data_IF_851078490298
#
_entry.id   IF_851078490298
#
_cell.length_a   1.000
_cell.length_b   1.000
_cell.length_c   1.000
_cell.angle_alpha   90.00
_cell.angle_beta   90.00
_cell.angle_gamma   90.00
#
_symmetry.space_group_name_H-M   'P 1'
#
loop_
_entity.id
_entity.type
_entity.pdbx_description
1 polymer ?
#
# COMPACT_ATOMS: atom_id res chain seq x y z
N UNK A 1 10.76 -5.88 13.25
CA UNK A 1 10.14 -4.93 13.03
C UNK A 1 10.48 -3.69 12.69
N UNK A 2 9.79 -3.27 11.70
CA UNK A 2 10.04 -1.99 10.95
C UNK A 2 9.81 -0.92 11.31
N UNK A 3 10.31 0.39 11.87
CA UNK A 3 9.72 1.64 12.04
C UNK A 3 9.64 2.69 11.26
N UNK A 4 8.15 3.47 10.90
CA UNK A 4 8.30 4.52 10.03
C UNK A 4 8.00 5.78 10.31
N UNK A 5 7.92 6.66 10.07
CA UNK A 5 7.63 8.18 10.54
C UNK A 5 7.54 8.91 9.23
N UNK A 6 6.24 9.35 9.13
CA UNK A 6 5.90 10.02 8.04
C UNK A 6 5.79 9.21 6.64
N UNK A 7 5.99 7.85 6.54
CA UNK A 7 6.34 7.01 5.38
C UNK A 7 7.32 6.52 5.37
N UNK A 8 8.42 7.56 6.02
CA UNK A 8 9.93 7.00 5.43
C UNK A 8 10.38 5.73 7.14
N UNK A 9 10.86 4.51 6.48
CA UNK A 9 11.72 3.43 7.55
C UNK A 9 12.80 4.45 7.84
N UNK A 10 12.55 4.39 9.28
CA UNK A 10 13.50 4.72 10.59
C UNK A 10 14.51 4.29 11.51
N UNK A 11 13.78 3.04 11.37
CA UNK A 11 14.52 2.04 12.62
C UNK A 11 14.00 0.56 11.72
N UNK A 12 14.73 0.06 12.41
CA UNK A 12 14.63 -1.72 12.34
C UNK A 12 14.62 -2.31 13.72
N UNK A 13 13.89 -3.58 14.32
CA UNK A 13 14.18 -3.81 15.14
C UNK A 13 14.21 -3.07 16.80
N UNK A 14 13.75 -2.09 16.97
CA UNK A 14 14.20 -0.68 17.71
C UNK A 14 15.37 -0.21 17.19
N UNK A 15 16.31 -0.48 16.86
CA UNK A 15 17.42 0.01 16.53
C UNK A 15 17.49 1.22 14.91
N UNK A 16 17.38 2.49 15.40
CA UNK A 16 17.31 3.78 14.26
C UNK A 16 18.54 3.35 13.61
N UNK A 17 18.30 3.98 12.57
CA UNK A 17 18.72 3.73 11.30
C UNK A 17 18.42 4.10 10.04
N UNK A 18 19.88 4.98 9.01
CA UNK A 18 18.93 5.60 8.17
C UNK A 18 19.04 4.36 6.82
N UNK A 19 18.45 4.83 5.74
CA UNK A 19 17.71 4.39 4.67
C UNK A 19 18.53 3.02 3.75
N UNK A 20 20.07 3.83 3.40
CA UNK A 20 20.70 3.04 3.15
C UNK A 20 21.08 1.55 3.82
N UNK A 21 21.67 1.73 5.10
CA UNK A 21 21.90 0.81 5.98
C UNK A 21 21.30 0.08 6.21
N UNK A 22 19.85 0.57 6.49
CA UNK A 22 18.71 -0.30 6.70
C UNK A 22 18.17 -1.45 5.53
N UNK A 23 18.34 -0.68 4.32
CA UNK A 23 17.57 -1.46 3.15
C UNK A 23 18.78 -2.78 3.19
N UNK A 24 20.06 -2.27 3.18
CA UNK A 24 20.96 -3.17 3.24
C UNK A 24 20.73 -4.41 4.38
N UNK A 25 20.28 -4.10 5.49
CA UNK A 25 20.07 -4.97 6.36
C UNK A 25 18.53 -5.84 5.93
N UNK A 26 17.95 -5.68 5.44
CA UNK A 26 16.50 -5.69 4.85
C UNK A 26 17.21 -7.26 3.74
N UNK A 27 17.69 -6.67 2.98
CA UNK A 27 18.46 -7.14 1.77
C UNK A 27 18.90 -8.78 2.04
N UNK A 28 20.00 -8.31 3.68
CA UNK A 28 20.88 -9.76 4.42
C UNK A 28 19.78 -10.54 4.68
N UNK A 29 18.46 -9.92 5.36
CA UNK A 29 17.41 -10.66 6.41
C UNK A 29 16.88 -11.73 5.56
N UNK A 30 16.42 -10.98 4.51
CA UNK A 30 15.36 -12.13 3.62
C UNK A 30 15.78 -12.49 2.59
N UNK A 31 16.90 -12.50 1.75
CA UNK A 31 17.66 -13.00 1.06
C UNK A 31 17.89 -14.57 0.91
N UNK A 32 18.08 -14.87 2.19
CA UNK A 32 18.49 -16.19 2.75
C UNK A 32 17.16 -17.17 2.35
N UNK A 33 15.94 -16.22 2.22
CA UNK A 33 14.49 -16.53 2.55
C UNK A 33 13.88 -17.16 0.98
N UNK A 34 14.65 -16.67 -0.07
CA UNK A 34 14.86 -16.35 -1.36
C UNK A 34 13.26 -15.18 -1.78
N UNK A 35 13.38 -14.03 -1.01
CA UNK A 35 12.39 -13.16 -0.71
C UNK A 35 12.61 -11.97 -1.95
N UNK A 36 11.90 -11.80 -2.56
CA UNK A 36 11.93 -10.44 -3.59
C UNK A 36 12.59 -11.14 -4.93
N UNK A 37 12.44 -12.25 -5.68
CA UNK A 37 12.80 -13.08 -6.35
C UNK A 37 11.41 -12.71 -8.03
N UNK A 38 12.33 -12.05 -9.14
CA UNK A 38 11.01 -12.14 -10.07
C UNK A 38 11.33 -12.05 -11.29
N UNK A 39 10.47 -12.27 -12.49
CA UNK A 39 10.54 -12.20 -13.49
C UNK A 39 9.84 -11.20 -14.16
N UNK A 40 10.32 -10.33 -14.64
CA UNK A 40 9.67 -9.10 -15.60
C UNK A 40 9.93 -9.29 -17.30
N UNK A 41 8.78 -9.31 -17.65
CA UNK A 41 8.57 -8.79 -19.27
C UNK A 41 7.64 -7.68 -19.16
N UNK A 42 7.83 -6.98 -20.10
CA UNK A 42 7.51 -5.21 -20.42
C UNK A 42 7.88 -4.88 -21.76
N UNK A 43 7.12 -3.77 -21.82
CA UNK A 43 7.33 -3.06 -23.10
C UNK A 43 8.77 -2.35 -22.62
N UNK A 44 9.53 -1.72 -23.61
CA UNK A 44 10.60 -0.93 -23.19
C UNK A 44 10.30 0.42 -23.85
N UNK A 45 10.91 1.68 -23.69
CA UNK A 45 10.63 2.99 -24.23
C UNK A 45 10.72 3.17 -25.48
N UNK A 46 11.44 2.33 -26.30
CA UNK A 46 11.12 2.23 -27.77
C UNK A 46 10.43 1.03 -28.14
N UNK A 47 9.47 0.84 -27.53
CA UNK A 47 8.73 -0.17 -28.38
C UNK A 47 9.46 -2.00 -27.98
N UNK A 48 10.08 -2.08 -27.63
CA UNK A 48 11.43 -3.69 -28.33
C UNK A 48 10.60 -3.97 -26.88
N UNK A 49 10.82 -5.70 -26.70
CA UNK A 49 10.45 -6.45 -25.56
C UNK A 49 11.39 -6.77 -24.46
N UNK A 50 11.20 -6.16 -23.34
CA UNK A 50 12.56 -6.51 -22.41
C UNK A 50 12.00 -7.51 -21.30
N UNK A 51 13.21 -8.88 -20.86
CA UNK A 51 12.89 -9.43 -19.95
C UNK A 51 13.98 -9.73 -18.82
N UNK A 52 13.87 -9.40 -17.85
CA UNK A 52 14.91 -9.50 -17.02
C UNK A 52 14.59 -10.21 -15.78
N UNK A 53 15.24 -11.04 -15.06
CA UNK A 53 15.02 -11.76 -14.20
C UNK A 53 15.79 -10.68 -12.70
N UNK A 54 15.39 -10.30 -11.52
CA UNK A 54 15.95 -9.55 -10.55
C UNK A 54 15.58 -9.93 -8.91
N UNK A 55 16.42 -9.44 -8.29
CA UNK A 55 16.26 -9.93 -6.97
C UNK A 55 16.36 -8.56 -5.91
N UNK A 56 15.30 -8.22 -5.42
CA UNK A 56 14.70 -7.07 -4.39
C UNK A 56 13.98 -7.37 -3.27
N UNK A 57 14.44 -8.50 -2.41
CA UNK A 57 14.77 -8.62 -1.29
C UNK A 57 14.02 -7.58 -0.34
N UNK A 58 15.01 -7.16 0.38
CA UNK A 58 14.90 -5.81 1.05
C UNK A 58 13.60 -4.46 0.37
N UNK A 59 13.42 -4.67 -0.67
CA UNK A 59 12.23 -3.57 -1.39
C UNK A 59 11.25 -4.31 -1.28
N UNK A 60 10.98 -5.44 -1.30
CA UNK A 60 9.92 -6.38 -1.08
C UNK A 60 9.61 -6.59 0.71
N UNK A 61 10.46 -6.34 1.43
CA UNK A 61 10.12 -6.30 2.61
C UNK A 61 9.60 -5.30 3.02
N UNK A 62 10.30 -3.89 2.45
CA UNK A 62 9.74 -2.62 2.71
C UNK A 62 8.25 -2.69 2.14
N UNK A 63 8.01 -2.67 0.79
CA UNK A 63 7.12 -2.27 0.69
C UNK A 63 6.17 -3.29 1.07
N UNK A 64 6.04 -4.84 1.43
CA UNK A 64 5.28 -4.84 2.25
C UNK A 64 4.64 -4.50 3.53
N UNK A 65 6.02 -4.02 4.68
CA UNK A 65 5.57 -3.25 5.47
C UNK A 65 5.16 -2.01 5.33
N UNK A 66 5.30 -1.17 4.33
CA UNK A 66 4.75 0.00 4.30
C UNK A 66 3.58 0.03 3.73
N UNK A 67 2.82 -0.82 2.68
CA UNK A 67 1.22 -1.04 2.32
C UNK A 67 0.57 -1.15 3.67
N UNK A 68 1.31 -2.45 4.38
CA UNK A 68 0.20 -2.82 5.83
C UNK A 68 0.26 -1.85 6.66
N UNK A 69 0.75 -0.51 6.86
CA UNK A 69 0.71 0.40 7.73
C UNK A 69 0.10 1.32 6.82
N UNK A 70 0.11 1.40 5.45
CA UNK A 70 -0.90 2.75 4.72
C UNK A 70 -2.32 2.31 4.74
N UNK A 71 -2.51 0.61 4.92
CA UNK A 71 -4.00 0.03 4.64
C UNK A 71 -4.63 0.36 5.86
N UNK A 72 -3.96 0.38 7.08
CA UNK A 72 -4.66 0.49 8.60
C UNK A 72 -4.43 1.48 8.86
N UNK A 73 -3.96 2.79 7.90
CA UNK A 73 -4.13 4.42 8.37
C UNK A 73 -4.63 5.37 8.16
N UNK A 74 -4.92 5.13 6.28
CA UNK A 74 -4.87 5.66 4.95
C UNK A 74 -6.98 5.45 4.68
N UNK A 75 -7.55 6.05 4.91
CA UNK A 75 -8.68 6.04 4.24
C UNK A 75 -9.03 5.40 3.35
N UNK A 76 -10.25 4.45 3.00
CA UNK A 76 -10.40 3.88 1.60
C UNK A 76 -10.27 4.18 0.46
N UNK A 77 -10.70 5.81 0.82
CA UNK A 77 -10.40 6.40 -0.53
C UNK A 77 -8.91 6.82 -1.18
N UNK A 78 -8.19 6.70 -0.06
CA UNK A 78 -6.58 7.63 -0.43
C UNK A 78 -6.08 5.86 -0.49
N UNK A 79 -6.70 5.10 0.02
CA UNK A 79 -5.75 3.53 -0.10
C UNK A 79 -6.12 3.19 -1.65
N UNK A 80 -7.35 3.55 -2.63
CA UNK A 80 -7.86 3.29 -4.04
C UNK A 80 -6.99 4.71 -5.13
N UNK A 81 -6.89 5.39 -4.94
CA UNK A 81 -6.79 6.34 -5.71
C UNK A 81 -4.64 6.66 -5.65
N UNK A 82 -4.39 6.47 -4.26
CA UNK A 82 -2.65 6.84 -4.08
C UNK A 82 -2.17 5.53 -5.31
N UNK A 83 -2.50 4.76 -5.27
CA UNK A 83 -1.87 3.50 -6.29
C UNK A 83 -1.56 4.62 -7.75
N UNK A 84 -3.02 4.90 -8.02
CA UNK A 84 -3.16 5.62 -9.10
C UNK A 84 -2.36 6.35 -9.97
N UNK A 85 -1.76 7.53 -8.67
CA UNK A 85 -0.46 8.45 -8.42
C UNK A 85 0.61 7.96 -8.81
N UNK A 86 1.29 6.89 -7.83
CA UNK A 86 2.28 6.21 -7.58
C UNK A 86 2.46 5.20 -9.08
N UNK A 87 1.55 4.74 -9.69
CA UNK A 87 1.93 4.45 -11.20
C UNK A 87 1.76 5.12 -12.06
N UNK A 88 1.83 6.21 -12.15
CA UNK A 88 1.91 7.70 -13.32
C UNK A 88 3.46 8.08 -12.59
N UNK A 89 3.70 8.34 -11.37
CA UNK A 89 5.23 8.70 -11.26
C UNK A 89 6.16 7.60 -11.53
N UNK A 90 6.11 6.20 -11.42
CA UNK A 90 6.65 5.10 -11.89
C UNK A 90 7.04 4.87 -13.12
N UNK A 91 5.52 4.90 -14.09
CA UNK A 91 6.25 5.21 -15.58
C UNK A 91 7.24 6.07 -15.55
N UNK A 92 6.64 7.78 -15.52
CA UNK A 92 7.52 9.14 -15.66
C UNK A 92 9.03 8.79 -15.66
N UNK A 93 9.58 7.75 -14.07
CA UNK A 93 11.12 7.61 -13.90
C UNK A 93 11.78 6.50 -14.74
N UNK A 94 10.70 5.17 -15.29
CA UNK A 94 11.07 4.29 -15.95
C UNK A 94 11.50 4.89 -17.36
N UNK A 95 10.57 5.91 -17.90
CA UNK A 95 10.81 6.19 -19.23
C UNK A 95 11.75 7.25 -19.24
N UNK A 96 12.37 7.75 -17.66
CA UNK A 96 13.71 8.52 -18.04
C UNK A 96 13.27 10.29 -17.90
N UNK A 97 12.17 10.35 -17.83
CA UNK A 97 11.30 11.44 -17.11
C UNK A 97 11.73 12.15 -15.59
N UNK A 98 12.88 11.52 -15.40
CA UNK A 98 12.69 12.07 -13.90
C UNK A 98 12.42 13.36 -13.28
N UNK A 99 13.50 14.29 -13.99
CA UNK A 99 12.95 16.10 -14.25
C UNK A 99 12.16 16.69 -14.56
N UNK A 100 11.20 15.87 -14.92
CA UNK A 100 10.19 16.36 -15.94
C UNK A 100 9.24 17.31 -14.20
N UNK A 101 8.53 17.74 -14.46
CA UNK A 101 7.78 19.31 -13.57
C UNK A 101 6.41 18.29 -13.04
N UNK A 102 5.89 17.25 -13.70
CA UNK A 102 4.46 16.29 -13.66
C UNK A 102 5.20 15.40 -12.69
N UNK A 103 6.41 14.90 -11.93
CA UNK A 103 7.01 14.25 -11.69
C UNK A 103 7.23 14.38 -10.04
N UNK A 104 7.08 15.99 -9.68
CA UNK A 104 7.35 17.18 -8.80
C UNK A 104 5.92 16.78 -8.50
N UNK A 105 5.24 17.09 -8.92
CA UNK A 105 3.46 17.53 -8.49
C UNK A 105 2.78 16.02 -8.10
N UNK A 106 3.34 15.07 -8.40
CA UNK A 106 2.81 13.71 -7.62
C UNK A 106 3.55 13.49 -6.92
N UNK A 107 5.06 13.67 -6.88
CA UNK A 107 5.43 13.60 -5.24
C UNK A 107 4.85 14.55 -4.24
N UNK A 108 4.67 15.70 -4.37
CA UNK A 108 3.80 16.26 -3.44
C UNK A 108 2.62 16.08 -2.88
N UNK A 109 1.89 15.22 -3.50
CA UNK A 109 0.92 14.66 -3.10
C UNK A 109 0.96 13.17 -2.26
N UNK A 110 2.18 12.73 -3.15
CA UNK A 110 2.64 11.24 -2.14
C UNK A 110 2.95 11.74 -0.83
N UNK A 111 4.14 12.92 -0.59
CA UNK A 111 4.60 12.94 0.94
C UNK A 111 3.12 13.91 1.54
N UNK A 112 2.10 13.67 0.99
CA UNK A 112 0.94 14.50 1.54
C UNK A 112 0.30 13.87 2.23
N UNK A 113 0.28 11.98 1.37
CA UNK A 113 -0.28 11.36 1.82
C UNK A 113 0.33 10.66 2.62
N UNK A 114 1.69 10.65 2.68
CA UNK A 114 2.20 10.19 3.95
C UNK A 114 1.96 10.86 5.32
N UNK A 115 1.72 11.82 5.81
CA UNK A 115 1.83 12.95 6.95
C UNK A 115 1.53 12.04 7.99
N UNK A 116 0.29 11.16 8.48
CA UNK A 116 -0.11 9.96 9.26
C UNK A 116 0.51 9.02 9.40
N UNK A 117 1.45 8.17 8.37
CA UNK A 117 2.26 6.70 8.08
C UNK A 117 3.00 6.84 9.11
N UNK A 118 2.97 6.61 10.39
CA UNK A 118 3.89 6.73 11.33
C UNK A 118 3.14 5.64 12.06
N UNK A 119 4.30 4.29 12.37
CA UNK A 119 3.94 3.46 13.17
C UNK A 119 4.93 2.33 13.58
N UNK A 120 4.80 1.00 13.49
CA UNK A 120 5.44 -0.42 13.49
C UNK A 120 4.55 -0.98 12.46
N UNK A 121 5.94 -2.46 12.07
CA UNK A 121 5.01 -3.18 11.62
C UNK A 121 6.02 -4.52 11.46
N UNK A 122 5.64 -5.74 11.96
CA UNK A 122 6.53 -6.48 12.23
C UNK A 122 6.17 -7.39 10.59
N UNK A 123 7.03 -7.71 10.00
CA UNK A 123 7.14 -8.59 9.14
C UNK A 123 7.80 -10.51 9.15
N UNK A 124 7.13 -11.61 8.43
CA UNK A 124 7.46 -12.56 8.90
C UNK A 124 7.95 -13.49 7.50
N UNK A 125 8.49 -14.15 7.16
CA UNK A 125 8.83 -14.92 5.99
C UNK A 125 8.91 -16.73 6.25
N UNK A 126 7.97 -16.83 5.10
CA UNK A 126 7.53 -18.44 4.90
C UNK A 126 8.48 -19.30 4.21
N UNK A 127 9.47 -18.42 3.83
CA UNK A 127 9.93 -18.81 2.56
C UNK A 127 9.68 -17.93 1.07
N UNK A 128 10.10 -17.64 0.24
CA UNK A 128 10.02 -16.90 -0.91
C UNK A 128 9.07 -15.80 -1.09
N UNK A 129 8.00 -15.86 0.05
CA UNK A 129 7.45 -14.51 0.42
C UNK A 129 7.83 -14.04 1.96
N UNK A 130 7.16 -12.59 2.33
CA UNK A 130 7.34 -11.49 3.41
C UNK A 130 5.87 -11.24 3.28
N UNK A 131 5.79 -11.54 4.56
CA UNK A 131 4.00 -11.26 4.99
C UNK A 131 4.03 -10.06 6.25
N UNK A 132 3.04 -8.81 6.38
CA UNK A 132 3.06 -8.22 7.27
C UNK A 132 2.09 -8.65 8.48
N UNK A 133 2.49 -9.22 9.56
CA UNK A 133 2.13 -10.35 10.51
C UNK A 133 1.18 -8.90 11.54
N UNK A 134 1.35 -8.15 11.84
CA UNK A 134 1.33 -7.10 13.27
C UNK A 134 1.65 -5.54 12.42
N UNK A 135 0.79 -5.03 12.73
CA UNK A 135 0.73 -3.24 12.28
C UNK A 135 -0.11 -2.41 13.81
N UNK A 136 1.02 -1.62 14.24
CA UNK A 136 1.33 -0.89 15.39
C UNK A 136 0.84 0.52 15.36
N UNK A 137 0.23 1.31 15.20
CA UNK A 137 0.28 3.29 14.42
C UNK A 137 -0.74 3.77 15.76
N UNK A 138 -0.57 4.95 15.98
CA UNK A 138 -1.11 5.85 16.80
C UNK A 138 -1.93 6.24 16.12
N UNK A 139 -2.09 6.33 14.78
CA UNK A 139 -3.18 6.49 13.64
C UNK A 139 -3.84 5.41 12.78
N UNK A 140 -4.09 4.27 13.50
CA UNK A 140 -4.65 3.46 13.08
C UNK A 140 -6.46 3.85 13.16
N UNK A 141 -7.00 3.38 12.30
CA UNK A 141 -8.64 3.59 12.06
C UNK A 141 -9.01 2.83 12.52
N UNK A 142 -8.70 2.32 14.01
CA UNK A 142 -9.54 1.39 14.43
C UNK A 142 -10.38 2.00 15.85
N UNK A 143 -10.87 3.41 16.03
CA UNK A 143 -11.29 3.37 17.68
C UNK A 143 -12.63 2.53 18.14
N UNK A 144 -12.30 3.10 19.23
CA UNK A 144 -14.05 2.95 20.01
C UNK A 144 -14.99 2.76 19.12
N UNK A 145 -15.84 2.23 18.86
CA UNK A 145 -16.87 2.35 18.03
C UNK A 145 -17.07 2.19 16.34
N UNK A 146 -15.81 1.58 16.05
CA UNK A 146 -15.64 1.04 14.58
C UNK A 146 -15.83 -0.51 14.27
N UNK A 147 -16.34 -1.21 15.26
CA UNK A 147 -16.27 -2.47 15.13
C UNK A 147 -17.04 -2.57 14.29
N UNK A 148 -17.03 -3.76 13.49
CA UNK A 148 -18.11 -4.31 12.28
C UNK A 148 -18.46 -5.71 12.88
N UNK A 149 -19.61 -6.12 12.59
CA UNK A 149 -19.96 -7.37 12.05
C UNK A 149 -20.89 -7.50 13.37
N UNK A 150 -20.50 -8.56 13.99
CA UNK A 150 -21.67 -9.34 15.24
C UNK A 150 -21.63 -8.50 16.91
N UNK A 151 -20.56 -7.45 16.63
CA UNK A 151 -20.50 -6.39 17.96
C UNK A 151 -20.65 -4.92 16.96
N UNK A 152 -21.48 -4.69 16.35
CA UNK A 152 -21.41 -3.23 15.65
C UNK A 152 -22.12 -2.40 16.30
N UNK A 153 -21.55 -1.14 16.35
CA UNK A 153 -21.71 -0.26 17.15
C UNK A 153 -22.98 0.56 16.61
N UNK A 154 -23.47 0.39 15.98
CA UNK A 154 -24.82 1.08 14.76
C UNK A 154 -26.17 0.08 15.03
N UNK A 155 -27.05 0.60 14.78
CA UNK A 155 -28.46 -0.19 14.54
C UNK A 155 -28.86 -0.94 13.47
N UNK A 156 -30.15 -1.29 13.51
CA UNK A 156 -30.56 -2.50 12.26
C UNK A 156 -31.30 -1.26 11.54
N UNK A 157 -31.81 -0.21 12.06
CA UNK A 157 -31.91 1.16 11.06
C UNK A 157 -31.00 1.76 10.62
N UNK A 158 -30.02 2.09 10.86
CA UNK A 158 -29.42 2.54 10.29
C UNK A 158 -28.78 1.94 8.80
N UNK A 159 -28.34 0.48 9.58
CA UNK A 159 -28.00 -0.20 8.27
C UNK A 159 -28.92 -0.52 7.20
N UNK A 160 -30.45 -0.90 7.33
CA UNK A 160 -31.77 -1.07 6.39
C UNK A 160 -31.76 0.26 5.62
N UNK A 161 -31.35 1.64 6.25
CA UNK A 161 -31.56 3.19 5.00
C UNK A 161 -30.28 3.42 4.40
N UNK A 162 -29.24 2.88 5.28
CA UNK A 162 -27.80 2.56 4.08
C UNK A 162 -28.06 2.04 3.04
N UNK A 163 -28.66 0.72 3.31
CA UNK A 163 -28.38 -0.40 1.88
C UNK A 163 -29.23 -0.32 1.16
N UNK A 164 -30.77 0.37 1.48
CA UNK A 164 -31.76 0.97 0.18
C UNK A 164 -31.20 2.20 -0.38
N UNK A 165 -30.23 3.49 0.66
CA UNK A 165 -29.97 4.30 -0.79
C UNK A 165 -28.98 4.83 -1.24
N UNK A 166 -27.97 3.97 -0.73
CA UNK A 166 -26.99 3.07 -1.35
C UNK A 166 -26.72 2.33 -2.41
N UNK A 167 -27.75 0.87 -2.35
CA UNK A 167 -28.25 0.42 -4.09
C UNK A 167 -29.35 0.87 -4.48
N UNK A 168 -29.88 2.08 -4.19
CA UNK A 168 -30.81 2.67 -5.01
C UNK A 168 -30.65 2.48 -6.43
N UNK A 169 -29.18 3.05 -6.99
CA UNK A 169 -29.35 3.30 -8.23
C UNK A 169 -29.18 2.18 -9.01
N UNK A 170 -28.52 1.00 -8.95
CA UNK A 170 -28.40 -0.12 -8.85
C UNK A 170 -29.68 -0.61 -9.28
N UNK A 171 -30.44 -0.71 -8.48
CA UNK A 171 -31.70 -1.43 -8.23
C UNK A 171 -32.59 -0.89 -9.27
N UNK A 172 -32.64 0.17 -9.13
CA UNK A 172 -33.52 0.97 -10.43
C UNK A 172 -33.30 0.82 -11.56
N UNK A 173 -31.75 0.45 -12.10
CA UNK A 173 -31.21 0.10 -12.94
C UNK A 173 -31.65 -1.23 -13.73
N UNK A 174 -32.09 -1.98 -12.59
CA UNK A 174 -31.91 -3.74 -12.71
C UNK A 174 -33.94 -3.88 -13.11
N UNK A 175 -34.65 -2.82 -12.19
CA UNK A 175 -35.62 -2.93 -12.18
C UNK A 175 -36.82 -2.39 -13.70
N UNK A 176 -35.77 -1.76 -14.04
CA UNK A 176 -36.23 -0.75 -15.90
C UNK A 176 -35.50 -1.96 -16.79
N UNK A 177 -34.68 -2.82 -16.63
CA UNK A 177 -33.75 -3.19 -17.54
C UNK A 177 -34.41 -4.68 -17.54
N UNK A 178 -35.01 -5.51 -16.81
CA UNK A 178 -35.18 -6.95 -16.25
C UNK A 178 -36.36 -7.21 -17.14
N UNK A 179 -37.25 -6.38 -17.64
CA UNK A 179 -38.29 -7.03 -18.41
C UNK A 179 -38.01 -7.02 -20.20
N UNK A 180 -36.92 -7.19 -20.78
CA UNK A 180 -36.63 -7.01 -22.47
C UNK A 180 -36.00 -8.93 -22.73
#
# INVERSE_FOLDING_TARGET
>A
ALRFERGEAVALDGQPMAGAPLLARLNGLFAAYGVGRGLYTGDTTIGLKGRIVYEAPGLAALLAAHRALEEAVLTKQQNRFKPEVARKWVELVYEGFFHDPLKTDLEAFLASSQRMVSGEVVLETSGGRVDAVAVRSPHLLNAKGATYAQSADWGVEEAEGFIKLFGMSSTLWAEINRGG
#
